data_IF_829075372874
#
_entry.id   IF_829075372874
#
_cell.length_a   1.000
_cell.length_b   1.000
_cell.length_c   1.000
_cell.angle_alpha   90.00
_cell.angle_beta   90.00
_cell.angle_gamma   90.00
#
_symmetry.space_group_name_H-M   'P 1'
#
loop_
_entity.id
_entity.type
_entity.pdbx_description
1 polymer ?
#
# COMPACT_ATOMS: atom_id res chain seq x y z
N UNK A 1 -12.58 -16.79 30.37
CA UNK A 1 -11.64 -16.67 31.52
C UNK A 1 -11.46 -17.99 32.18
N UNK A 2 -12.70 -18.45 32.41
CA UNK A 2 -12.14 -19.48 33.58
C UNK A 2 -12.06 -20.64 33.19
N UNK A 3 -11.88 -20.94 31.57
CA UNK A 3 -12.00 -22.68 30.84
C UNK A 3 -10.11 -22.73 30.72
N UNK A 4 -9.51 -21.98 30.11
CA UNK A 4 -8.16 -21.29 29.75
C UNK A 4 -7.16 -21.74 31.10
N UNK A 5 -7.70 -21.13 31.97
CA UNK A 5 -6.71 -21.28 33.72
C UNK A 5 -7.11 -22.72 34.29
N UNK A 6 -8.26 -22.81 33.43
CA UNK A 6 -8.33 -24.75 34.16
C UNK A 6 -7.43 -25.73 33.29
N UNK A 7 -7.57 -24.78 32.15
CA UNK A 7 -6.98 -26.01 31.11
C UNK A 7 -5.23 -26.09 31.20
N UNK A 8 -4.75 -24.70 31.80
CA UNK A 8 -3.30 -24.71 31.89
C UNK A 8 -3.00 -25.32 33.10
N UNK A 9 -3.80 -25.38 34.31
CA UNK A 9 -3.73 -26.25 35.51
C UNK A 9 -3.94 -27.36 35.33
N UNK A 10 -4.70 -27.91 34.53
CA UNK A 10 -5.23 -29.04 34.31
C UNK A 10 -3.53 -29.86 33.42
N UNK A 11 -3.01 -29.42 32.55
CA UNK A 11 -1.55 -29.61 31.94
C UNK A 11 -0.58 -30.12 33.08
N UNK A 12 -0.64 -28.38 33.78
CA UNK A 12 0.56 -28.51 35.09
C UNK A 12 1.03 -29.78 35.79
N UNK A 13 -0.97 -30.20 36.33
CA UNK A 13 -1.15 -31.23 37.13
C UNK A 13 -0.67 -31.99 36.39
N UNK A 14 -1.27 -32.83 35.55
CA UNK A 14 -0.60 -33.89 34.54
C UNK A 14 1.01 -33.84 34.40
N UNK A 15 1.69 -33.01 33.90
CA UNK A 15 2.74 -33.11 33.56
C UNK A 15 3.74 -32.96 35.05
N UNK A 16 3.16 -32.68 36.08
CA UNK A 16 3.58 -32.70 37.76
C UNK A 16 3.34 -34.35 38.32
N UNK A 17 2.40 -34.63 37.59
CA UNK A 17 1.68 -36.43 38.08
C UNK A 17 0.64 -35.86 40.08
N UNK A 18 0.30 -34.62 39.58
CA UNK A 18 -0.33 -33.86 40.75
C UNK A 18 -1.63 -33.92 40.76
N UNK A 19 -2.45 -34.03 41.50
CA UNK A 19 -4.11 -33.69 41.80
C UNK A 19 -4.11 -32.72 42.91
N UNK A 20 -4.80 -31.51 42.38
CA UNK A 20 -5.08 -30.15 43.27
C UNK A 20 -6.67 -30.35 43.52
N UNK A 21 -6.74 -30.81 45.27
CA UNK A 21 -8.55 -30.92 45.31
C UNK A 21 -9.10 -29.22 45.98
N UNK A 22 -10.10 -29.19 45.63
CA UNK A 22 -10.55 -27.68 46.67
C UNK A 22 -10.40 -28.34 47.92
N UNK A 23 -10.32 -27.16 48.91
CA UNK A 23 -10.53 -27.20 50.63
C UNK A 23 -11.45 -27.93 50.73
N UNK A 24 -12.25 -27.78 50.41
CA UNK A 24 -13.91 -28.30 50.74
C UNK A 24 -14.21 -29.65 50.07
N UNK A 25 -13.74 -30.00 49.20
CA UNK A 25 -13.65 -31.66 48.94
C UNK A 25 -14.45 -31.44 47.33
N UNK A 26 -15.32 -30.98 47.16
CA UNK A 26 -16.18 -30.17 46.14
C UNK A 26 -15.04 -30.70 44.28
N UNK A 27 -14.61 -31.72 44.41
CA UNK A 27 -14.03 -31.32 42.68
C UNK A 27 -12.88 -31.22 42.92
N UNK A 28 -11.89 -30.86 41.12
CA UNK A 28 -10.42 -30.65 41.52
C UNK A 28 -10.71 -28.80 41.40
N UNK A 29 -9.64 -28.44 41.27
CA UNK A 29 -9.26 -27.12 41.45
C UNK A 29 -8.24 -26.72 40.88
N UNK A 30 -7.80 -27.20 39.41
CA UNK A 30 -6.54 -26.57 38.76
C UNK A 30 -6.02 -25.17 38.28
N UNK A 31 -7.13 -24.24 38.89
CA UNK A 31 -6.20 -22.85 38.73
C UNK A 31 -5.59 -22.22 39.93
N UNK A 32 -5.39 -22.77 40.73
CA UNK A 32 -4.75 -22.31 42.19
C UNK A 32 -3.58 -22.66 42.02
N UNK A 33 -2.82 -23.86 40.88
CA UNK A 33 -1.56 -23.93 40.91
C UNK A 33 -0.75 -22.95 39.89
N UNK A 34 -1.45 -22.13 39.39
CA UNK A 34 -1.13 -21.21 37.74
C UNK A 34 -1.34 -19.82 38.18
N UNK A 35 -2.39 -19.57 39.01
CA UNK A 35 -3.10 -18.22 39.83
C UNK A 35 -3.47 -17.99 41.08
N UNK A 36 -2.89 -16.97 40.97
CA UNK A 36 -3.57 -16.19 42.76
C UNK A 36 -4.73 -15.44 42.66
N UNK A 37 -6.19 -15.47 42.99
CA UNK A 37 -6.88 -14.37 43.09
C UNK A 37 -6.81 -13.88 44.32
N UNK A 38 -8.01 -12.46 44.12
CA UNK A 38 -8.02 -11.47 45.16
C UNK A 38 -9.17 -10.82 44.76
N UNK A 39 -10.19 -10.89 45.40
CA UNK A 39 -11.33 -10.67 45.71
C UNK A 39 -11.41 -8.58 45.79
N UNK A 40 -11.77 -8.39 44.77
CA UNK A 40 -11.79 -6.63 45.00
C UNK A 40 -13.14 -5.84 45.35
N UNK A 41 -14.24 -7.13 45.60
CA UNK A 41 -15.65 -6.54 46.00
C UNK A 41 -16.03 -5.91 44.76
N UNK A 42 -17.52 -5.96 45.17
CA UNK A 42 -18.91 -5.45 43.85
C UNK A 42 -18.54 -6.59 42.74
N UNK A 43 -18.66 -7.67 43.01
CA UNK A 43 -18.19 -8.97 41.87
C UNK A 43 -17.04 -9.27 40.79
N UNK A 44 -16.17 -8.17 41.18
CA UNK A 44 -14.69 -8.48 40.25
C UNK A 44 -13.63 -8.87 41.15
N UNK A 45 -12.89 -9.70 40.00
CA UNK A 45 -11.72 -10.96 41.03
C UNK A 45 -10.77 -9.83 39.62
N UNK A 46 -9.40 -9.96 40.78
CA UNK A 46 -8.17 -10.07 40.30
C UNK A 46 -7.43 -10.87 40.15
N UNK A 47 -6.81 -11.47 38.49
CA UNK A 47 -6.20 -12.39 38.86
C UNK A 47 -4.87 -12.80 38.39
N UNK A 48 -3.43 -13.25 38.72
CA UNK A 48 -2.63 -13.18 38.77
C UNK A 48 -1.80 -14.27 38.75
N UNK A 49 -0.96 -14.13 37.99
CA UNK A 49 0.09 -15.83 37.44
C UNK A 49 0.70 -15.79 39.27
N UNK A 50 1.08 -16.94 39.10
CA UNK A 50 2.19 -17.22 40.42
C UNK A 50 3.43 -16.73 40.51
N UNK A 51 3.89 -15.94 41.01
CA UNK A 51 5.30 -15.69 40.97
C UNK A 51 6.37 -16.86 40.73
N UNK A 52 6.32 -17.61 41.31
CA UNK A 52 7.60 -18.80 40.99
C UNK A 52 7.11 -19.69 39.21
N UNK A 53 5.85 -19.66 38.76
CA UNK A 53 5.29 -19.65 37.88
C UNK A 53 5.69 -18.45 36.57
N UNK A 54 5.90 -17.45 37.12
CA UNK A 54 6.20 -16.18 36.04
C UNK A 54 7.40 -16.50 36.27
N UNK A 55 8.33 -16.64 37.15
CA UNK A 55 10.25 -17.21 36.82
C UNK A 55 10.36 -18.17 36.35
N UNK A 56 9.52 -19.43 36.13
CA UNK A 56 9.54 -20.82 35.59
C UNK A 56 9.60 -20.33 33.71
N UNK A 57 8.33 -19.51 33.71
CA UNK A 57 7.74 -18.91 32.03
C UNK A 57 9.31 -18.17 31.55
N UNK A 58 10.14 -17.18 32.42
CA UNK A 58 11.05 -16.25 32.01
C UNK A 58 11.97 -17.19 31.42
N UNK A 59 12.32 -18.70 32.46
CA UNK A 59 13.41 -19.52 32.26
C UNK A 59 13.61 -19.94 31.06
N UNK A 60 12.23 -20.16 30.45
CA UNK A 60 12.27 -21.26 29.24
C UNK A 60 12.38 -20.28 28.21
N UNK A 61 13.18 -21.18 27.41
CA UNK A 61 13.35 -20.68 26.05
C UNK A 61 13.21 -21.69 25.30
N UNK A 62 13.42 -21.04 23.63
CA UNK A 62 13.32 -21.83 22.28
C UNK A 62 14.57 -21.88 21.54
N UNK A 63 14.81 -23.17 21.09
CA UNK A 63 15.97 -23.48 20.59
C UNK A 63 15.92 -22.60 18.83
N UNK A 64 16.72 -21.16 18.53
CA UNK A 64 16.84 -21.06 17.05
C UNK A 64 18.67 -21.05 16.53
N UNK A 65 19.24 -22.32 17.04
CA UNK A 65 20.47 -21.85 16.67
C UNK A 65 20.64 -22.31 15.19
N UNK A 66 19.38 -23.52 14.70
CA UNK A 66 18.78 -23.58 13.36
C UNK A 66 17.87 -22.79 12.73
N UNK A 67 18.16 -22.01 11.38
CA UNK A 67 16.59 -21.69 11.26
C UNK A 67 15.42 -22.53 11.04
N UNK A 68 15.85 -23.63 10.33
CA UNK A 68 15.20 -24.41 9.62
C UNK A 68 13.95 -25.33 10.66
N UNK A 69 14.48 -25.82 12.11
CA UNK A 69 13.73 -26.03 13.04
C UNK A 69 13.52 -25.43 13.73
N UNK A 70 14.21 -23.42 14.14
CA UNK A 70 13.08 -22.64 14.41
C UNK A 70 11.82 -22.46 13.85
N UNK A 71 12.15 -22.68 12.09
CA UNK A 71 10.50 -22.37 11.43
C UNK A 71 9.53 -23.36 11.39
N UNK A 72 10.55 -24.91 11.53
CA UNK A 72 9.07 -25.77 12.39
C UNK A 72 8.46 -26.18 13.79
N UNK A 73 9.12 -25.21 14.53
CA UNK A 73 8.49 -24.68 15.44
C UNK A 73 7.76 -23.99 15.55
N UNK A 74 7.65 -22.91 14.85
CA UNK A 74 6.98 -21.47 14.43
C UNK A 74 6.06 -22.88 14.14
N UNK A 75 5.99 -22.88 12.97
CA UNK A 75 4.63 -23.65 12.26
C UNK A 75 3.93 -24.21 13.21
N UNK A 76 4.66 -25.00 13.90
CA UNK A 76 3.51 -26.38 14.49
C UNK A 76 3.07 -25.06 16.00
N UNK A 77 3.70 -24.15 16.21
CA UNK A 77 3.50 -23.24 17.46
C UNK A 77 1.82 -22.41 16.57
N UNK A 78 1.82 -22.06 15.37
CA UNK A 78 1.02 -21.04 15.02
C UNK A 78 -0.24 -21.86 14.41
N UNK A 79 -0.48 -23.64 14.28
CA UNK A 79 -1.15 -24.59 14.67
C UNK A 79 -2.24 -24.28 13.78
N UNK A 80 -4.24 -24.23 14.38
CA UNK A 80 -4.87 -23.63 13.29
C UNK A 80 -5.42 -22.31 12.85
N UNK A 81 -3.90 -21.54 12.67
CA UNK A 81 -4.08 -20.06 12.33
C UNK A 81 -3.29 -20.36 11.24
N UNK A 82 -2.48 -21.71 10.61
CA UNK A 82 -1.84 -21.31 9.05
C UNK A 82 -3.19 -21.62 8.46
N UNK A 83 -4.34 -22.95 8.68
CA UNK A 83 -5.87 -22.81 7.52
C UNK A 83 -6.28 -21.49 7.93
N UNK A 84 -6.30 -20.43 8.99
CA UNK A 84 -7.23 -18.91 8.92
C UNK A 84 -6.13 -18.43 7.88
N UNK A 85 -4.66 -18.38 7.82
CA UNK A 85 -3.96 -17.32 6.87
C UNK A 85 -4.25 -17.58 5.50
N UNK A 86 -4.86 -19.63 4.97
CA UNK A 86 -4.84 -19.50 4.01
C UNK A 86 -6.03 -19.61 3.57
N UNK A 87 -6.86 -19.46 3.97
CA UNK A 87 -8.49 -19.03 3.95
C UNK A 87 -8.84 -17.78 3.56
N UNK A 88 -8.01 -16.69 4.33
CA UNK A 88 -7.97 -15.41 4.02
C UNK A 88 -6.89 -15.24 2.77
N UNK A 89 -6.12 -15.45 2.53
CA UNK A 89 -4.90 -15.23 1.64
C UNK A 89 -5.97 -15.96 0.16
N UNK A 90 -6.59 -17.17 0.07
CA UNK A 90 -7.78 -17.20 -1.02
C UNK A 90 -8.47 -16.22 -1.59
N UNK A 91 -9.06 -15.42 -0.08
CA UNK A 91 -10.63 -14.33 -0.60
C UNK A 91 -9.73 -13.54 -0.92
N UNK A 92 -8.08 -13.06 -0.53
CA UNK A 92 -8.02 -11.49 -1.04
C UNK A 92 -6.81 -11.56 -1.99
N UNK A 93 -6.18 -13.11 -2.42
CA UNK A 93 -5.51 -12.87 -3.42
C UNK A 93 -5.59 -14.48 -4.19
N UNK A 94 -4.58 -14.79 -5.08
CA UNK A 94 -4.40 -16.49 -5.72
C UNK A 94 -3.61 -16.96 -4.55
N UNK A 95 -3.61 -18.42 -4.22
CA UNK A 95 -2.90 -18.99 -3.57
C UNK A 95 -1.48 -19.02 -4.15
N UNK A 96 -0.42 -18.38 -3.50
CA UNK A 96 0.84 -18.46 -3.46
C UNK A 96 1.36 -20.06 -3.35
N UNK A 97 2.56 -20.52 -3.05
CA UNK A 97 2.87 -21.51 -3.47
C UNK A 97 3.34 -22.44 -1.57
N UNK A 98 3.30 -21.38 -1.07
CA UNK A 98 4.02 -21.73 0.59
C UNK A 98 3.01 -22.29 1.75
N UNK A 99 1.05 -21.60 1.15
CA UNK A 99 0.58 -22.14 1.87
C UNK A 99 0.02 -23.93 1.96
N UNK A 100 0.99 -24.30 0.76
CA UNK A 100 0.48 -25.49 0.20
C UNK A 100 0.93 -26.42 1.62
N UNK A 101 0.35 -27.52 2.28
CA UNK A 101 0.80 -28.72 3.03
C UNK A 101 0.82 -28.68 4.62
N UNK A 102 -0.08 -27.15 4.77
CA UNK A 102 -0.31 -26.86 6.08
C UNK A 102 0.80 -26.16 7.16
N UNK A 103 1.79 -25.54 6.38
CA UNK A 103 2.82 -24.93 6.49
C UNK A 103 2.65 -23.69 6.00
N UNK A 104 2.92 -22.46 7.04
CA UNK A 104 3.02 -21.41 6.93
C UNK A 104 4.40 -20.43 6.68
N UNK A 105 5.59 -20.99 7.29
CA UNK A 105 6.49 -20.22 6.77
C UNK A 105 8.01 -21.39 5.89
N UNK A 106 8.33 -21.21 4.69
CA UNK A 106 8.75 -22.04 4.32
C UNK A 106 10.93 -21.73 4.14
N UNK A 107 10.82 -22.68 4.90
CA UNK A 107 12.37 -22.56 4.74
C UNK A 107 13.40 -22.88 3.19
N UNK A 108 13.82 -22.41 2.92
CA UNK A 108 14.75 -22.34 1.93
C UNK A 108 16.30 -22.64 2.09
N UNK A 109 17.07 -23.73 2.29
CA UNK A 109 18.71 -24.08 2.43
C UNK A 109 19.14 -22.99 1.47
N UNK A 110 19.01 -22.75 0.56
CA UNK A 110 19.49 -21.77 -0.49
C UNK A 110 19.19 -20.25 -0.02
N UNK A 111 19.24 -20.04 0.79
CA UNK A 111 18.71 -18.58 1.28
C UNK A 111 19.14 -18.35 2.98
N UNK A 112 20.29 -18.53 3.31
CA UNK A 112 20.56 -19.31 4.42
C UNK A 112 20.41 -18.19 5.94
N UNK A 113 19.69 -16.96 5.47
CA UNK A 113 19.29 -16.33 6.33
C UNK A 113 17.70 -15.91 6.72
N UNK A 114 16.81 -16.23 5.70
CA UNK A 114 15.41 -16.07 5.43
C UNK A 114 14.42 -17.08 5.35
N UNK A 115 13.64 -17.07 6.49
CA UNK A 115 12.33 -17.70 5.46
C UNK A 115 10.92 -17.00 5.44
N UNK A 116 10.28 -17.18 4.40
CA UNK A 116 9.66 -16.19 3.47
C UNK A 116 8.31 -17.18 3.69
N UNK A 117 7.06 -16.90 3.88
CA UNK A 117 6.03 -17.45 3.31
C UNK A 117 5.35 -17.10 2.18
N UNK A 118 4.38 -15.88 2.26
CA UNK A 118 3.76 -15.68 0.95
C UNK A 118 4.29 -14.26 0.80
N UNK A 119 4.28 -13.80 -0.18
CA UNK A 119 4.82 -12.91 -0.91
C UNK A 119 6.08 -12.92 -1.55
N UNK A 120 5.97 -13.17 -3.34
CA UNK A 120 7.47 -13.52 -3.88
C UNK A 120 7.96 -12.09 -4.48
N UNK A 121 8.45 -11.81 -5.18
CA UNK A 121 8.92 -10.89 -6.11
C UNK A 121 7.74 -10.04 -6.41
N UNK A 122 6.33 -10.16 -6.52
CA UNK A 122 5.67 -9.32 -7.03
C UNK A 122 4.42 -9.08 -6.34
N UNK A 123 5.22 -9.40 -4.45
CA UNK A 123 4.12 -9.00 -3.79
C UNK A 123 4.62 -8.25 -2.20
N UNK A 124 3.84 -7.84 -1.84
CA UNK A 124 4.84 -7.50 -0.22
C UNK A 124 4.66 -9.37 0.45
N UNK A 125 5.65 -8.91 1.67
CA UNK A 125 6.45 -10.04 1.66
C UNK A 125 5.69 -10.62 3.24
N UNK A 126 5.47 -11.67 4.18
CA UNK A 126 4.59 -11.89 5.54
C UNK A 126 6.09 -12.87 5.72
N UNK A 127 7.00 -12.59 6.28
CA UNK A 127 7.74 -13.26 7.05
C UNK A 127 8.69 -13.12 8.11
N UNK A 128 9.58 -14.17 8.68
CA UNK A 128 10.62 -14.44 9.27
C UNK A 128 11.97 -14.25 8.77
N UNK A 129 12.75 -13.75 9.89
CA UNK A 129 13.98 -13.63 9.16
C UNK A 129 15.09 -14.11 10.09
N UNK A 130 16.46 -14.72 10.22
CA UNK A 130 18.23 -14.96 10.59
C UNK A 130 18.33 -14.00 10.38
N UNK A 131 18.98 -12.88 11.22
CA UNK A 131 20.33 -11.95 10.67
C UNK A 131 21.38 -11.60 11.70
N UNK A 132 22.27 -12.62 11.57
CA UNK A 132 23.86 -12.62 12.62
C UNK A 132 23.14 -13.47 14.00
N UNK A 133 22.63 -12.68 14.75
CA UNK A 133 22.37 -13.33 16.26
C UNK A 133 20.96 -13.12 16.52
N UNK A 134 20.28 -12.22 15.50
CA UNK A 134 18.63 -12.07 15.67
C UNK A 134 17.94 -12.60 15.11
N UNK A 135 16.85 -12.54 15.54
CA UNK A 135 15.18 -13.40 15.13
C UNK A 135 14.50 -12.17 14.32
N UNK A 136 14.09 -11.63 13.19
CA UNK A 136 13.09 -11.11 12.93
C UNK A 136 11.80 -11.22 12.46
N UNK A 137 10.56 -10.28 12.50
CA UNK A 137 9.71 -10.91 11.60
C UNK A 137 8.66 -9.72 11.57
N UNK A 138 7.91 -9.85 10.48
CA UNK A 138 7.54 -8.58 10.05
C UNK A 138 6.66 -9.06 8.38
N UNK A 139 7.06 -7.41 7.95
CA UNK A 139 6.01 -7.29 6.66
C UNK A 139 7.34 -6.87 5.63
N UNK A 140 7.95 -7.09 4.31
CA UNK A 140 8.63 -6.68 3.46
C UNK A 140 8.24 -5.95 2.01
N UNK A 141 8.68 -5.32 1.66
CA UNK A 141 8.54 -4.90 0.33
C UNK A 141 9.59 -4.69 -0.59
N UNK A 142 9.49 -5.34 -1.32
CA UNK A 142 10.86 -6.00 -2.11
C UNK A 142 10.68 -5.52 -3.54
N UNK A 143 11.55 -4.91 -4.63
CA UNK A 143 11.79 -4.71 -5.50
C UNK A 143 13.06 -5.35 -6.12
N UNK A 144 13.49 -6.11 -5.74
CA UNK A 144 14.82 -6.83 -6.43
C UNK A 144 14.49 -7.48 -7.65
N UNK A 145 12.80 -8.87 -7.61
CA UNK A 145 12.98 -9.39 -8.64
C UNK A 145 12.27 -8.75 -10.04
N UNK A 146 12.56 -9.55 -10.96
CA UNK A 146 11.98 -8.81 -12.24
C UNK A 146 10.82 -10.15 -12.67
N UNK A 147 9.69 -10.32 -12.64
CA UNK A 147 8.96 -11.38 -13.52
C UNK A 147 9.01 -11.32 -14.89
N UNK A 148 9.17 -12.25 -15.38
CA UNK A 148 9.62 -12.53 -16.66
C UNK A 148 8.72 -12.69 -17.60
N UNK A 149 7.40 -12.07 -17.22
CA UNK A 149 5.81 -12.57 -17.48
C UNK A 149 4.94 -11.08 -18.21
N UNK A 150 5.95 -10.07 -18.06
CA UNK A 150 4.74 -9.13 -18.65
C UNK A 150 6.22 -7.39 -18.26
N UNK A 151 5.59 -6.69 -19.17
CA UNK A 151 6.42 -4.90 -19.11
C UNK A 151 6.49 -4.58 -18.38
N UNK A 152 6.05 -4.22 -16.74
CA UNK A 152 6.17 -4.11 -15.56
C UNK A 152 7.08 -4.75 -14.97
N UNK A 153 7.80 -2.97 -14.52
CA UNK A 153 9.04 -3.28 -13.80
C UNK A 153 8.77 -4.17 -11.96
N UNK A 154 9.76 -4.14 -11.47
CA UNK A 154 9.61 -4.48 -9.99
C UNK A 154 9.06 -3.64 -9.01
N UNK A 155 9.69 -2.44 -9.56
CA UNK A 155 8.45 -1.02 -9.07
C UNK A 155 7.23 -0.84 -9.37
N UNK A 156 6.49 -1.50 -10.12
CA UNK A 156 5.62 -1.22 -10.96
C UNK A 156 4.59 -2.09 -10.11
N UNK A 157 5.23 -3.16 -9.92
CA UNK A 157 4.45 -4.27 -9.11
C UNK A 157 4.21 -3.94 -7.74
N UNK A 158 4.80 -3.31 -7.07
CA UNK A 158 5.15 -3.05 -5.41
C UNK A 158 4.70 -1.93 -5.18
N UNK A 159 4.24 -0.98 -6.17
CA UNK A 159 4.02 0.63 -6.22
C UNK A 159 2.04 0.29 -5.63
N UNK A 160 1.72 -0.22 -5.85
CA UNK A 160 0.00 -0.86 -5.83
C UNK A 160 -0.32 -1.28 -4.55
N UNK A 161 1.10 -1.99 -3.47
CA UNK A 161 0.97 -2.17 -2.43
C UNK A 161 1.52 -1.50 -1.32
N UNK A 162 1.77 -0.11 -1.27
CA UNK A 162 2.95 0.77 -0.93
C UNK A 162 1.92 1.53 -0.97
N UNK A 163 0.88 2.30 -2.08
CA UNK A 163 -0.52 2.81 -2.47
C UNK A 163 -1.36 2.73 -1.02
N UNK A 164 -1.52 0.81 -0.97
CA UNK A 164 -2.62 0.51 -0.08
C UNK A 164 -2.08 0.55 1.24
N UNK A 165 -0.22 0.50 1.36
CA UNK A 165 0.28 0.80 3.14
C UNK A 165 -0.37 1.83 3.26
N UNK A 166 -0.03 3.25 2.50
CA UNK A 166 -0.55 4.53 2.87
C UNK A 166 -2.02 5.12 3.07
N UNK A 167 -2.97 3.95 2.59
CA UNK A 167 -4.28 4.37 3.04
C UNK A 167 -4.27 3.97 4.02
N UNK A 168 -3.67 2.56 4.44
CA UNK A 168 -4.04 1.81 6.13
C UNK A 168 -3.48 2.65 7.39
N UNK A 169 -1.87 3.19 7.04
CA UNK A 169 -0.94 3.04 8.27
C UNK A 169 -1.24 4.24 9.06
N UNK A 170 -2.82 5.00 9.46
CA UNK A 170 -3.06 5.36 10.49
C UNK A 170 -4.13 4.41 10.95
N UNK A 171 -4.57 3.41 10.58
CA UNK A 171 -5.49 2.93 10.94
C UNK A 171 -4.67 2.29 11.97
N UNK A 172 -3.14 1.38 12.04
CA UNK A 172 -1.93 0.78 12.36
C UNK A 172 -0.90 2.58 12.53
N UNK A 173 -0.95 2.66 13.36
CA UNK A 173 0.06 4.00 13.68
C UNK A 173 1.40 3.72 13.90
N UNK A 174 2.48 3.91 13.26
CA UNK A 174 3.82 3.50 13.46
C UNK A 174 4.26 3.77 14.75
N UNK A 175 3.29 5.06 15.68
CA UNK A 175 3.56 5.00 17.18
C UNK A 175 3.63 3.82 17.55
N UNK A 176 2.32 3.28 17.64
CA UNK A 176 2.27 1.79 18.64
C UNK A 176 2.49 0.70 17.96
N UNK A 177 3.16 0.37 16.78
CA UNK A 177 3.94 -0.66 16.05
C UNK A 177 5.68 -0.05 16.85
N UNK A 178 6.10 0.85 16.52
CA UNK A 178 7.19 1.41 17.37
C UNK A 178 6.82 1.33 18.93
N UNK A 179 6.20 1.65 19.35
CA UNK A 179 6.05 1.30 21.02
C UNK A 179 6.26 0.03 21.63
N UNK A 180 6.20 -0.87 20.05
CA UNK A 180 6.21 -1.87 20.65
C UNK A 180 7.50 -3.20 19.90
N UNK A 181 8.53 -2.73 19.89
CA UNK A 181 9.27 -2.57 18.96
C UNK A 181 9.38 -2.85 17.63
N UNK A 182 8.66 -2.21 16.42
CA UNK A 182 8.64 -2.86 15.46
C UNK A 182 9.40 -1.10 14.69
N UNK A 183 10.67 -1.72 13.78
CA UNK A 183 10.85 -0.76 12.97
C UNK A 183 11.01 -1.04 11.81
N UNK A 184 11.80 0.21 10.72
CA UNK A 184 12.29 -0.42 9.46
C UNK A 184 13.82 -0.50 9.67
N UNK A 185 13.86 -1.79 9.44
CA UNK A 185 15.02 -2.93 9.78
C UNK A 185 16.21 -2.29 8.59
N UNK A 186 15.33 -2.28 7.55
CA UNK A 186 16.32 -1.64 5.93
C UNK A 186 15.05 -0.37 5.04
N UNK A 187 15.42 0.47 4.91
CA UNK A 187 15.04 1.57 4.26
C UNK A 187 14.67 2.19 5.31
N UNK A 188 13.04 2.95 4.90
CA UNK A 188 12.50 3.85 6.13
C UNK A 188 11.17 4.23 5.22
N UNK A 189 10.35 4.55 6.02
CA UNK A 189 9.00 4.78 5.35
C UNK A 189 9.11 6.12 4.48
N UNK A 190 9.82 7.02 4.65
CA UNK A 190 9.76 7.91 3.65
C UNK A 190 10.36 7.14 1.86
N UNK A 191 11.20 6.30 2.02
CA UNK A 191 11.93 5.88 0.64
C UNK A 191 10.81 5.06 0.33
N UNK A 192 9.44 4.40 0.73
CA UNK A 192 8.20 4.04 0.26
C UNK A 192 7.63 5.30 -0.83
N UNK A 193 7.88 5.97 -0.51
CA UNK A 193 7.38 7.05 -1.27
C UNK A 193 8.36 7.29 -2.94
N UNK A 194 8.94 6.78 -2.79
CA UNK A 194 9.98 6.76 -3.88
C UNK A 194 11.21 5.55 -3.87
N UNK A 195 10.15 4.68 -4.61
CA UNK A 195 10.85 3.11 -4.43
C UNK A 195 11.47 3.02 -5.30
N UNK A 196 13.19 2.34 -5.24
CA UNK A 196 14.17 2.13 -6.07
C UNK A 196 14.24 0.68 -6.41
N UNK A 197 14.48 0.21 -7.57
CA UNK A 197 14.70 -0.91 -8.31
C UNK A 197 15.86 -1.44 -7.29
N UNK A 198 15.79 -3.01 -7.19
CA UNK A 198 16.51 -3.78 -6.76
C UNK A 198 17.20 -3.43 -5.16
N UNK A 199 15.42 -3.09 -4.55
CA UNK A 199 15.57 -2.37 -3.01
C UNK A 199 14.90 -3.37 -2.55
N UNK A 200 14.84 -3.46 -0.77
CA UNK A 200 14.12 -3.76 -0.19
C UNK A 200 13.94 -3.29 1.06
N UNK A 201 12.84 -3.05 1.48
CA UNK A 201 12.14 -2.10 2.84
C UNK A 201 11.93 -3.15 3.35
N UNK A 202 11.57 -3.38 4.85
CA UNK A 202 11.64 -4.20 5.59
C UNK A 202 10.88 -3.20 7.14
N UNK A 203 9.70 -3.96 7.56
CA UNK A 203 9.38 -3.05 8.84
C UNK A 203 8.76 -4.50 9.86
N UNK A 204 9.80 -4.45 10.56
CA UNK A 204 10.02 -5.55 11.67
C UNK A 204 10.43 -5.43 12.77
N UNK A 205 10.61 -6.49 13.89
CA UNK A 205 10.65 -6.77 15.28
C UNK A 205 11.42 -7.94 15.45
N UNK A 206 12.42 -7.11 16.27
CA UNK A 206 13.48 -8.23 15.98
C UNK A 206 13.71 -9.10 17.50
N UNK A 207 14.31 -9.90 18.16
CA UNK A 207 14.43 -10.89 18.93
C UNK A 207 16.19 -11.09 18.72
N UNK A 208 17.11 -10.61 20.26
CA UNK A 208 18.25 -10.92 20.16
C UNK A 208 17.88 -12.98 20.42
N UNK A 209 19.40 -13.49 19.51
CA UNK A 209 19.37 -14.93 20.22
C UNK A 209 20.69 -14.94 20.94
N UNK A 210 20.50 -15.32 22.44
CA UNK A 210 21.41 -15.87 23.19
C UNK A 210 21.63 -17.17 23.24
N UNK A 211 22.75 -17.78 23.24
CA UNK A 211 23.14 -19.58 23.11
C UNK A 211 22.69 -20.33 22.69
N UNK A 212 22.65 -19.36 20.95
CA UNK A 212 21.48 -20.39 20.30
C UNK A 212 20.00 -20.20 20.69
N UNK A 213 19.51 -19.40 21.40
CA UNK A 213 18.09 -19.40 22.04
C UNK A 213 17.26 -18.36 22.44
N UNK A 214 16.31 -18.77 22.04
CA UNK A 214 15.37 -17.02 22.47
C UNK A 214 14.73 -17.32 23.65
N UNK A 215 13.98 -15.82 24.28
CA UNK A 215 13.10 -16.15 25.75
C UNK A 215 11.87 -16.76 24.74
N UNK A 216 11.12 -17.76 25.67
CA UNK A 216 9.53 -18.24 25.67
C UNK A 216 8.76 -16.98 25.39
N UNK A 217 8.88 -16.42 26.42
CA UNK A 217 7.97 -14.99 25.90
C UNK A 217 8.36 -13.96 24.75
N UNK A 218 9.51 -14.45 24.33
CA UNK A 218 9.59 -13.00 23.17
C UNK A 218 8.93 -13.95 21.97
N UNK A 219 9.16 -15.74 22.29
CA UNK A 219 8.36 -16.01 20.63
C UNK A 219 6.81 -16.45 21.06
N UNK A 220 6.60 -15.93 22.30
CA UNK A 220 5.17 -16.08 22.18
C UNK A 220 4.27 -14.99 21.84
N UNK A 221 5.05 -13.45 21.96
CA UNK A 221 4.63 -12.29 21.71
C UNK A 221 4.83 -12.18 19.82
N UNK A 222 5.96 -13.01 19.39
CA UNK A 222 6.34 -13.05 18.19
C UNK A 222 4.98 -13.84 17.42
N UNK A 223 4.56 -14.98 18.17
CA UNK A 223 3.59 -15.53 17.58
C UNK A 223 2.02 -14.90 17.71
N UNK A 224 1.90 -13.58 18.82
CA UNK A 224 0.42 -13.13 19.20
C UNK A 224 0.50 -11.94 17.76
N UNK A 225 2.18 -11.28 17.37
CA UNK A 225 1.77 -10.07 16.45
C UNK A 225 1.82 -11.07 15.10
N UNK A 226 2.44 -12.26 15.01
CA UNK A 226 1.98 -12.70 13.30
C UNK A 226 1.03 -12.97 13.81
N UNK A 227 0.15 -13.79 14.36
CA UNK A 227 -1.49 -13.66 14.29
C UNK A 227 -2.53 -12.70 13.97
N UNK A 228 -1.96 -11.66 15.26
CA UNK A 228 -3.09 -10.65 15.15
C UNK A 228 -2.57 -9.34 14.07
N UNK A 229 -1.68 -8.29 14.96
CA UNK A 229 -1.74 -6.72 14.13
C UNK A 229 -0.43 -7.02 12.60
N UNK A 230 0.10 -8.06 13.05
CA UNK A 230 0.48 -7.92 11.65
C UNK A 230 -0.17 -8.59 10.58
N UNK A 231 -0.63 -9.48 11.13
CA UNK A 231 -1.51 -10.55 9.99
C UNK A 231 -2.72 -9.45 9.60
N UNK A 232 -3.56 -8.90 10.13
CA UNK A 232 -4.60 -7.59 9.96
C UNK A 232 -3.85 -6.85 8.84
N UNK A 233 -2.72 -6.17 9.44
CA UNK A 233 -1.95 -5.10 8.15
C UNK A 233 -1.73 -6.01 6.81
N UNK A 234 -1.14 -7.40 6.97
CA UNK A 234 -0.89 -7.15 5.46
C UNK A 234 -2.46 -7.81 4.71
N UNK A 235 -3.29 -8.59 5.20
CA UNK A 235 -4.93 -8.44 4.62
C UNK A 235 -5.37 -7.58 4.40
N UNK A 236 -5.06 -5.95 5.18
CA UNK A 236 -5.98 -4.53 4.70
C UNK A 236 -4.60 -4.50 3.40
N UNK A 237 -3.46 -4.04 3.45
CA UNK A 237 -3.16 -3.76 1.99
C UNK A 237 -3.77 -4.71 1.42
N UNK A 238 -3.43 -5.87 1.39
CA UNK A 238 -4.35 -7.12 0.28
C UNK A 238 -5.47 -6.19 -0.39
N UNK A 239 -6.64 -5.85 0.70
CA UNK A 239 -8.00 -5.49 0.41
C UNK A 239 -8.02 -4.55 -0.28
N UNK A 240 -7.15 -3.47 0.06
CA UNK A 240 -6.67 -1.55 -0.50
C UNK A 240 -6.08 -1.87 -1.62
N UNK A 241 -5.37 -2.73 -1.76
CA UNK A 241 -4.66 -3.08 -3.71
C UNK A 241 -5.57 -2.93 -4.22
N UNK A 242 -6.61 -3.90 -4.04
CA UNK A 242 -7.23 -4.58 -4.99
C UNK A 242 -8.57 -3.68 -5.13
N UNK A 243 -9.12 -2.73 -4.41
CA UNK A 243 -9.89 -1.76 -4.48
C UNK A 243 -9.29 -0.30 -5.62
N UNK A 244 -8.09 -0.14 -5.25
CA UNK A 244 -7.13 0.46 -5.85
C UNK A 244 -6.58 0.02 -7.32
N UNK A 245 -6.62 -1.11 -8.01
CA UNK A 245 -6.39 -1.98 -9.06
C UNK A 245 -7.98 -1.53 -9.85
N UNK A 246 -8.91 -2.01 -9.16
CA UNK A 246 -9.74 -1.80 -9.36
C UNK A 246 -10.58 -0.49 -10.10
N UNK A 247 -10.37 0.50 -8.95
CA UNK A 247 -10.46 1.93 -9.38
C UNK A 247 -9.35 2.60 -10.45
N UNK A 248 -8.81 1.83 -10.89
CA UNK A 248 -7.78 2.27 -12.01
C UNK A 248 -8.15 1.53 -13.00
N UNK A 249 -8.71 0.45 -12.94
CA UNK A 249 -9.05 -0.15 -13.94
C UNK A 249 -10.05 0.46 -14.57
N UNK A 250 -10.98 0.93 -13.81
CA UNK A 250 -12.46 1.45 -14.32
C UNK A 250 -12.26 3.17 -14.60
N UNK A 251 -11.12 3.60 -14.22
CA UNK A 251 -10.77 5.32 -14.57
C UNK A 251 -9.97 4.74 -16.05
N UNK A 252 -9.28 4.19 -16.27
CA UNK A 252 -8.79 3.79 -17.59
C UNK A 252 -9.89 3.51 -18.84
N UNK A 253 -10.85 2.30 -18.50
CA UNK A 253 -11.65 2.01 -19.20
C UNK A 253 -12.58 3.01 -19.57
N UNK A 254 -13.05 4.64 -19.20
CA UNK A 254 -13.45 5.40 -19.74
C UNK A 254 -12.72 6.40 -20.09
N UNK A 255 -11.77 6.90 -19.91
CA UNK A 255 -10.18 7.50 -20.39
C UNK A 255 -9.79 7.16 -21.75
N UNK A 256 -9.35 5.77 -21.65
CA UNK A 256 -9.14 5.56 -23.00
C UNK A 256 -9.69 5.36 -24.17
N UNK A 257 -11.17 5.13 -24.44
CA UNK A 257 -11.96 5.53 -25.76
C UNK A 257 -11.85 6.93 -26.06
N UNK A 258 -11.83 7.51 -25.34
CA UNK A 258 -12.23 9.40 -25.13
C UNK A 258 -10.71 9.96 -25.93
N UNK A 259 -9.84 9.20 -25.27
CA UNK A 259 -8.82 9.99 -25.80
C UNK A 259 -8.32 9.31 -27.03
N UNK A 260 -8.40 8.14 -27.44
CA UNK A 260 -8.46 7.78 -28.66
C UNK A 260 -9.09 8.63 -29.85
N UNK A 261 -10.26 8.76 -29.44
CA UNK A 261 -11.38 9.62 -30.00
C UNK A 261 -10.86 11.00 -30.53
N UNK A 262 -10.16 11.89 -29.22
CA UNK A 262 -9.60 12.99 -29.37
C UNK A 262 -8.93 12.52 -30.26
N UNK A 263 -7.54 11.98 -30.34
CA UNK A 263 -6.17 11.63 -30.90
C UNK A 263 -7.02 11.58 -32.31
N UNK A 264 -8.04 10.58 -32.78
CA UNK A 264 -8.56 10.31 -34.34
C UNK A 264 -9.38 11.84 -34.67
N UNK A 265 -10.12 12.42 -34.13
CA UNK A 265 -10.66 13.61 -34.52
C UNK A 265 -10.40 15.08 -33.90
N UNK A 266 -9.31 15.20 -33.44
CA UNK A 266 -8.64 16.03 -32.63
C UNK A 266 -9.79 17.73 -31.81
N UNK A 267 -11.19 16.95 -31.92
CA UNK A 267 -11.79 17.67 -31.08
C UNK A 267 -12.83 16.72 -30.30
N UNK A 268 -13.34 16.87 -29.26
CA UNK A 268 -14.68 16.27 -28.68
C UNK A 268 -15.90 17.65 -27.85
N UNK A 269 -16.73 16.99 -27.69
CA UNK A 269 -17.69 17.45 -27.48
C UNK A 269 -18.16 16.73 -26.45
N UNK A 270 -18.07 17.34 -24.71
CA UNK A 270 -18.75 16.34 -23.46
C UNK A 270 -20.13 16.82 -23.37
N UNK A 271 -20.98 16.63 -23.38
CA UNK A 271 -21.96 16.71 -22.94
C UNK A 271 -23.15 16.44 -21.86
N UNK A 272 -23.67 16.50 -21.04
CA UNK A 272 -24.19 16.09 -19.75
C UNK A 272 -24.84 16.73 -19.27
N UNK A 273 -25.73 16.61 -18.24
CA UNK A 273 -26.30 17.28 -16.78
C UNK A 273 -24.93 18.15 -15.50
N UNK A 274 -24.93 19.07 -15.56
CA UNK A 274 -24.32 20.06 -14.33
C UNK A 274 -23.94 18.66 -13.11
N UNK A 275 -22.83 18.36 -13.02
CA UNK A 275 -22.18 17.38 -11.90
C UNK A 275 -21.60 15.92 -12.32
N UNK A 276 -21.97 15.84 -13.56
CA UNK A 276 -21.71 14.89 -14.12
C UNK A 276 -20.24 14.04 -14.26
N UNK A 277 -19.49 15.09 -13.82
CA UNK A 277 -17.95 15.27 -13.69
C UNK A 277 -17.30 15.42 -15.35
N UNK A 278 -18.13 16.14 -16.13
CA UNK A 278 -17.19 16.68 -17.51
C UNK A 278 -16.04 16.85 -17.04
N UNK A 279 -15.67 18.01 -16.23
CA UNK A 279 -14.95 18.79 -15.95
C UNK A 279 -13.61 17.76 -15.56
N UNK A 280 -13.96 17.34 -15.10
CA UNK A 280 -13.11 16.40 -14.26
C UNK A 280 -12.47 15.46 -15.54
N UNK A 281 -13.24 14.60 -16.41
CA UNK A 281 -12.85 13.70 -17.41
C UNK A 281 -12.06 14.40 -18.47
N UNK A 282 -12.32 15.84 -18.73
CA UNK A 282 -11.33 17.02 -19.78
C UNK A 282 -10.04 17.10 -18.83
N UNK A 283 -9.81 17.12 -17.81
CA UNK A 283 -9.13 17.12 -17.22
C UNK A 283 -8.23 15.90 -17.22
N UNK A 284 -8.41 14.87 -16.78
CA UNK A 284 -7.94 13.45 -17.56
C UNK A 284 -7.55 13.14 -18.84
N UNK A 285 -7.95 13.18 -19.52
CA UNK A 285 -7.79 13.23 -20.72
C UNK A 285 -6.79 14.55 -21.20
N UNK A 286 -6.61 15.38 -21.02
CA UNK A 286 -5.63 16.17 -21.56
C UNK A 286 -4.40 16.28 -20.59
N UNK A 287 -4.55 15.33 -18.95
CA UNK A 287 -3.03 14.56 -18.49
C UNK A 287 -2.87 13.74 -19.68
N UNK A 288 -3.68 12.58 -19.67
CA UNK A 288 -3.15 11.84 -21.13
C UNK A 288 -2.84 12.03 -22.26
N UNK A 289 -3.03 12.81 -22.72
CA UNK A 289 -2.59 13.68 -23.99
C UNK A 289 -1.22 14.08 -23.71
N UNK A 290 -1.01 14.72 -22.71
CA UNK A 290 0.18 15.52 -22.61
C UNK A 290 1.72 14.40 -21.82
N UNK A 291 1.20 14.01 -21.05
CA UNK A 291 2.20 12.96 -20.34
C UNK A 291 1.43 11.34 -20.42
N UNK A 292 1.88 10.41 -21.42
CA UNK A 292 2.07 9.37 -21.52
C UNK A 292 2.14 8.37 -20.21
N UNK A 293 2.94 8.79 -19.34
CA UNK A 293 3.68 7.87 -18.38
C UNK A 293 2.56 7.90 -17.34
N UNK A 294 1.95 8.93 -17.00
CA UNK A 294 0.91 9.17 -16.17
C UNK A 294 0.03 8.07 -15.65
N UNK A 295 -0.38 7.36 -14.62
CA UNK A 295 -1.13 6.07 -14.67
C UNK A 295 -2.10 6.03 -13.15
N UNK A 296 -1.85 7.36 -12.39
CA UNK A 296 -2.89 7.23 -11.45
C UNK A 296 -4.34 8.07 -11.56
N UNK A 297 -4.54 7.80 -12.71
CA UNK A 297 -6.03 8.35 -12.86
C UNK A 297 -7.00 8.40 -11.90
N UNK A 298 -6.95 7.34 -11.21
CA UNK A 298 -8.13 6.54 -10.30
C UNK A 298 -7.98 8.30 -9.08
N UNK A 299 -6.85 8.70 -8.73
CA UNK A 299 -6.53 9.52 -7.82
C UNK A 299 -6.76 11.12 -8.19
N UNK A 300 -8.13 11.77 -8.08
CA UNK A 300 -8.24 13.02 -8.43
C UNK A 300 -7.38 14.27 -8.46
N UNK A 301 -6.76 13.65 -6.95
CA UNK A 301 -5.56 15.09 -6.32
C UNK A 301 -3.94 14.89 -7.78
N UNK A 302 -3.68 13.78 -7.51
CA UNK A 302 -2.80 13.29 -8.35
C UNK A 302 -2.83 13.89 -10.01
N UNK A 303 -4.32 13.67 -10.68
CA UNK A 303 -4.73 13.97 -11.64
C UNK A 303 -4.55 15.54 -11.76
N UNK A 304 -5.14 16.54 -11.03
CA UNK A 304 -5.32 18.16 -10.44
C UNK A 304 -4.02 18.52 -10.49
N UNK A 305 -2.83 18.08 -9.77
CA UNK A 305 -1.85 18.79 -9.60
C UNK A 305 -0.76 18.22 -10.67
N UNK A 306 -0.79 17.39 -11.40
CA UNK A 306 -0.25 17.12 -13.07
C UNK A 306 -1.10 17.83 -13.89
N UNK A 307 -2.46 18.25 -13.62
CA UNK A 307 -2.76 19.12 -14.80
C UNK A 307 -2.39 20.49 -14.51
N UNK A 308 -2.60 20.84 -13.49
CA UNK A 308 -1.84 22.12 -12.96
C UNK A 308 -0.77 22.27 -13.39
N UNK A 309 0.33 21.03 -13.27
CA UNK A 309 1.74 21.47 -13.53
C UNK A 309 1.73 21.62 -15.05
N UNK A 310 0.87 20.92 -16.24
CA UNK A 310 0.97 21.15 -17.60
C UNK A 310 0.55 22.41 -17.89
N UNK A 311 -0.36 22.92 -17.02
CA UNK A 311 -1.17 24.10 -17.61
C UNK A 311 -0.15 25.23 -17.30
N UNK A 312 0.91 25.60 -16.28
CA UNK A 312 2.00 26.41 -15.87
C UNK A 312 3.15 26.10 -16.51
N UNK A 313 3.43 24.55 -17.31
CA UNK A 313 4.38 24.50 -18.17
C UNK A 313 4.02 24.91 -19.89
N UNK A 314 2.16 25.56 -20.09
CA UNK A 314 1.92 25.67 -20.88
C UNK A 314 1.51 24.92 -22.43
N UNK A 315 1.60 23.52 -22.07
CA UNK A 315 1.15 22.46 -22.68
C UNK A 315 -0.47 22.46 -22.50
N UNK A 316 -1.23 22.82 -21.59
CA UNK A 316 -2.84 23.16 -21.24
C UNK A 316 -3.27 24.28 -21.59
N UNK A 317 -4.04 24.59 -21.96
CA UNK A 317 -5.03 26.21 -22.25
C UNK A 317 -6.14 25.65 -21.36
N UNK A 318 -7.32 26.35 -20.52
CA UNK A 318 -8.28 26.14 -20.20
C UNK A 318 -8.85 27.79 -20.59
N UNK A 319 -9.88 27.77 -20.88
CA UNK A 319 -11.17 28.97 -21.21
C UNK A 319 -12.06 28.49 -20.64
N UNK A 320 -12.80 29.69 -19.54
CA UNK A 320 -14.66 29.66 -19.90
C UNK A 320 -15.25 30.31 -20.69
N UNK A 321 -16.27 29.80 -21.49
CA UNK A 321 -16.88 30.93 -23.09
C UNK A 321 -17.86 31.43 -21.98
N UNK A 322 -18.13 33.11 -21.85
CA UNK A 322 -18.79 33.59 -20.76
C UNK A 322 -19.63 34.77 -22.34
N UNK A 323 -21.04 35.14 -21.79
CA UNK A 323 -21.30 35.95 -22.72
C UNK A 323 -20.34 37.28 -23.20
N UNK A 324 -19.57 37.78 -22.41
CA UNK A 324 -18.53 38.53 -23.23
C UNK A 324 -17.22 38.07 -23.46
N UNK A 325 -17.54 36.82 -23.33
CA UNK A 325 -15.56 37.15 -24.35
C UNK A 325 -16.30 36.93 -25.64
N UNK A 326 -15.44 37.21 -26.25
CA UNK A 326 -15.38 37.29 -28.10
C UNK A 326 -14.55 37.38 -28.86
N UNK A 327 -13.91 37.33 -29.95
CA UNK A 327 -13.25 36.37 -30.91
C UNK A 327 -11.83 37.48 -30.37
N UNK A 328 -11.92 38.43 -30.13
CA UNK A 328 -10.77 39.43 -29.40
C UNK A 328 -9.57 38.31 -28.69
N UNK A 329 -10.96 37.96 -27.20
CA UNK A 329 -10.27 37.27 -26.38
C UNK A 329 -9.58 35.77 -26.74
N UNK A 330 -10.49 35.43 -27.44
CA UNK A 330 -10.36 33.67 -28.08
C UNK A 330 -8.76 33.72 -28.84
N UNK A 331 -9.12 34.41 -30.05
CA UNK A 331 -7.74 34.20 -31.45
C UNK A 331 -6.67 35.32 -31.17
N UNK A 332 -7.19 36.81 -31.47
CA UNK A 332 -6.55 37.98 -31.48
C UNK A 332 -7.25 39.22 -31.61
N UNK A 333 -6.77 40.44 -30.70
CA UNK A 333 -7.79 41.57 -30.81
C UNK A 333 -7.30 42.95 -30.53
N UNK A 334 -7.35 44.18 -30.88
CA UNK A 334 -6.59 45.27 -30.89
C UNK A 334 -6.72 45.56 -29.27
N UNK A 335 -6.28 45.85 -28.55
CA UNK A 335 -6.03 46.16 -27.02
C UNK A 335 -4.99 47.33 -27.00
N UNK A 336 -5.52 48.92 -26.26
CA UNK A 336 -4.86 49.94 -25.98
C UNK A 336 -3.81 49.93 -25.40
N UNK A 337 -3.07 50.20 -25.77
CA UNK A 337 -1.48 50.29 -25.29
C UNK A 337 -0.96 52.12 -24.66
N UNK A 338 -1.45 52.42 -23.40
CA UNK A 338 -1.12 53.87 -23.62
C UNK A 338 0.78 53.84 -23.39
N UNK A 339 1.21 54.87 -24.21
CA UNK A 339 2.52 55.21 -24.02
C UNK A 339 2.56 56.79 -24.17
N UNK A 340 3.00 57.34 -23.07
CA UNK A 340 2.95 58.56 -22.98
C UNK A 340 1.56 59.53 -22.71
N UNK A 341 1.26 60.44 -23.43
CA UNK A 341 0.30 61.00 -23.92
C UNK A 341 -0.74 60.52 -25.24
N UNK A 342 -0.20 59.32 -25.68
CA UNK A 342 -0.59 58.82 -26.63
C UNK A 342 -1.88 57.57 -26.37
N UNK A 343 -2.34 56.81 -27.03
CA UNK A 343 -3.17 55.56 -27.10
C UNK A 343 -2.40 54.95 -28.20
N UNK A 344 -1.65 53.82 -28.39
CA UNK A 344 -1.63 53.27 -29.45
C UNK A 344 -2.41 51.99 -29.34
N UNK A 345 -2.44 51.03 -29.89
CA UNK A 345 -3.35 50.03 -30.36
C UNK A 345 -2.41 48.55 -30.92
N UNK A 346 -2.37 47.70 -29.97
CA UNK A 346 -1.24 46.46 -30.33
C UNK A 346 -2.28 45.24 -30.79
N UNK A 347 -1.84 44.82 -31.44
CA UNK A 347 -2.65 42.76 -31.78
C UNK A 347 -1.89 42.35 -30.65
N UNK A 348 -2.86 41.67 -29.87
CA UNK A 348 -2.63 41.04 -28.67
C UNK A 348 -3.08 39.48 -29.14
N UNK A 349 -2.63 38.46 -28.84
CA UNK A 349 -3.06 36.87 -28.65
C UNK A 349 -3.78 36.81 -28.08
N UNK A 350 -5.04 36.20 -28.40
CA UNK A 350 -5.88 35.85 -27.50
C UNK A 350 -5.36 34.02 -27.00
N UNK A 351 -6.20 33.43 -26.04
CA UNK A 351 -5.55 31.84 -25.36
C UNK A 351 -5.84 31.13 -26.80
N UNK A 352 -6.25 30.99 -27.58
CA UNK A 352 -6.04 29.41 -28.88
C UNK A 352 -5.07 30.04 -28.91
N UNK A 353 -4.60 31.59 -29.89
CA UNK A 353 -3.38 31.66 -30.59
C UNK A 353 -2.47 31.42 -30.16
N UNK A 354 -2.41 32.18 -28.71
CA UNK A 354 -1.46 31.65 -27.85
C UNK A 354 -0.19 30.53 -27.63
N UNK A 355 -1.53 29.40 -27.50
CA UNK A 355 -1.62 28.20 -27.26
C UNK A 355 -0.75 27.01 -28.31
N UNK A 356 -1.38 27.58 -29.67
CA UNK A 356 -1.10 27.33 -31.17
C UNK A 356 0.49 28.03 -31.57
N UNK A 357 1.17 29.29 -30.76
CA UNK A 357 2.16 29.70 -31.14
C UNK A 357 3.13 28.87 -30.53
N UNK A 358 2.76 28.61 -28.77
CA UNK A 358 3.55 27.62 -28.04
C UNK A 358 4.25 26.10 -28.52
N UNK A 359 2.95 25.78 -29.15
CA UNK A 359 2.98 24.11 -30.06
C UNK A 359 4.06 24.57 -30.81
N UNK A 360 4.02 25.70 -31.57
CA UNK A 360 5.21 25.68 -32.67
C UNK A 360 6.65 25.65 -32.52
N UNK A 361 7.01 26.28 -31.33
CA UNK A 361 7.92 26.32 -30.83
C UNK A 361 8.51 25.08 -30.43
N UNK A 362 8.11 24.48 -30.03
CA UNK A 362 8.27 22.99 -29.27
C UNK A 362 8.36 21.42 -29.78
N UNK A 363 8.52 21.78 -31.50
CA UNK A 363 8.98 20.71 -31.94
C UNK A 363 8.28 20.01 -32.78
N UNK A 364 6.59 19.67 -32.02
CA UNK A 364 5.92 18.34 -32.53
C UNK A 364 5.35 18.70 -34.19
N UNK A 365 6.27 18.44 -35.63
CA UNK A 365 5.65 17.97 -36.39
C UNK A 365 4.34 17.94 -37.43
N UNK A 366 3.83 17.31 -36.40
CA UNK A 366 2.72 16.67 -36.91
C UNK A 366 1.23 17.67 -36.08
N UNK A 367 1.66 18.10 -35.18
CA UNK A 367 0.70 19.29 -34.98
C UNK A 367 0.47 20.33 -35.67
N UNK A 368 2.11 20.52 -36.08
CA UNK A 368 2.01 21.97 -36.98
C UNK A 368 1.19 21.51 -38.00
N UNK A 369 1.26 20.69 -38.98
CA UNK A 369 0.92 20.42 -39.98
C UNK A 369 -0.90 19.99 -40.21
N UNK A 370 -1.59 19.49 -38.98
CA UNK A 370 -2.53 20.19 -38.78
C UNK A 370 -3.26 21.00 -39.00
N UNK A 371 -2.42 22.01 -37.67
CA UNK A 371 -2.85 23.42 -37.78
C UNK A 371 -2.89 24.02 -38.72
N UNK A 372 -1.80 24.05 -40.13
CA UNK A 372 -1.68 24.74 -41.23
C UNK A 372 -2.67 24.30 -42.40
N UNK A 373 -3.12 22.67 -42.13
CA UNK A 373 -4.27 22.37 -42.90
C UNK A 373 -5.26 22.77 -42.03
N UNK A 374 -5.78 23.22 -41.60
CA UNK A 374 -7.04 23.74 -40.72
C UNK A 374 -6.91 25.23 -40.86
N UNK A 375 -6.08 26.01 -40.64
CA UNK A 375 -6.05 27.17 -41.55
C UNK A 375 -5.85 27.68 -42.81
N UNK A 376 -5.59 26.77 -43.69
CA UNK A 376 -5.87 26.65 -45.13
C UNK A 376 -7.56 26.40 -45.57
N UNK A 377 -7.85 25.48 -44.92
CA UNK A 377 -9.47 24.99 -44.87
C UNK A 377 -10.30 26.32 -44.53
N UNK A 378 -9.97 27.04 -43.45
CA UNK A 378 -10.85 28.07 -43.29
C UNK A 378 -10.29 29.65 -44.29
N UNK A 379 -8.77 29.70 -44.43
CA UNK A 379 -9.22 30.94 -45.47
C UNK A 379 -9.69 30.65 -46.72
N UNK A 380 -10.00 29.29 -47.41
CA UNK A 380 -10.96 28.95 -48.44
C UNK A 380 -12.22 29.29 -48.12
N UNK A 381 -12.61 29.31 -46.89
CA UNK A 381 -14.17 29.84 -46.43
C UNK A 381 -14.82 31.35 -46.72
N UNK A 382 -13.39 31.85 -46.19
CA UNK A 382 -13.21 33.32 -45.81
C UNK A 382 -13.06 34.27 -47.07
N UNK A 383 -12.96 33.56 -48.52
CA UNK A 383 -12.63 34.13 -49.99
C UNK A 383 -14.14 33.86 -50.84
N UNK A 384 -15.09 33.08 -50.28
CA UNK A 384 -15.91 32.68 -51.10
C UNK A 384 -17.11 33.67 -50.16
#
# INVERSE_FOLDING_TARGET
YNSHNTHLGQALCKQLDMVVKRPNNEGDCYWIISMMGKDLGNNYFEWKLRPELVQAMEELTVPCADLGSFINTTNNALGEFVDTFRYTRKEIASLSRASRGGILFKYDDDSRDWAINEGGGTEIQYHIFLRGKQIGYGLGFNTQYVPFANDKSPVGYMQPYVDAYFKIKDTYPTTLLKANGFDWIEGSEDDLHHLEHNSYYLLARTIDIDNGQIKWVDFQTMLSYLKGPIFRMYKDIFKNKQKTEGGKKQAMETIEPLYKLLRHKKNIILQGAPGTGKTYTTASIAVRMCNKDFNDFANHKKVMAEYERLREEGQIAFCTFHQSMDYEDFVEGLKPEVKGEGVEYKVENGIFKSICEKAQTNGDSDIIKCIDKYLQSVKGYANR
#
